data_IF_015077939768
#
_entry.id   IF_015077939768
#
_cell.length_a   1.000
_cell.length_b   1.000
_cell.length_c   1.000
_cell.angle_alpha   90.00
_cell.angle_beta   90.00
_cell.angle_gamma   90.00
#
_symmetry.space_group_name_H-M   'P 1'
#
loop_
_entity.id
_entity.type
_entity.pdbx_description
1 polymer ?
#
# COMPACT_ATOMS: atom_id res chain seq x y z
N UNK A 1 7.90 -8.15 -20.07
CA UNK A 1 8.09 -6.22 -20.44
C UNK A 1 6.57 -6.20 -20.55
N UNK A 2 5.92 -5.19 -19.93
CA UNK A 2 4.44 -5.04 -20.31
C UNK A 2 4.51 -4.19 -21.43
N UNK A 3 3.56 -4.11 -22.59
CA UNK A 3 3.22 -2.74 -23.09
C UNK A 3 3.44 -1.66 -22.66
N UNK A 4 3.14 -0.46 -23.01
CA UNK A 4 2.85 0.70 -22.53
C UNK A 4 1.64 0.90 -22.67
N UNK A 5 0.66 -0.07 -23.80
CA UNK A 5 -0.80 0.16 -23.88
C UNK A 5 -1.49 -0.67 -22.47
N UNK A 6 -0.91 -1.89 -22.18
CA UNK A 6 -0.89 -2.06 -20.76
C UNK A 6 -0.96 -1.47 -19.41
N UNK A 7 0.34 -0.36 -19.69
CA UNK A 7 0.15 0.04 -18.25
C UNK A 7 -0.74 1.14 -18.21
N UNK A 8 -1.49 1.79 -19.44
CA UNK A 8 -2.24 2.98 -19.87
C UNK A 8 -2.90 2.20 -18.96
N UNK A 9 -4.09 1.05 -19.60
CA UNK A 9 -4.97 0.18 -19.03
C UNK A 9 -5.01 0.33 -17.32
N UNK A 10 -3.90 -0.02 -17.17
CA UNK A 10 -3.85 -0.26 -15.16
C UNK A 10 -3.92 1.33 -14.67
N UNK A 11 -3.60 2.24 -15.25
CA UNK A 11 -3.37 3.51 -14.64
C UNK A 11 -5.34 3.55 -14.86
N UNK A 12 -5.41 3.63 -16.36
CA UNK A 12 -6.82 4.37 -16.13
C UNK A 12 -7.87 3.06 -14.89
N UNK A 13 -7.30 1.63 -14.73
CA UNK A 13 -8.09 1.19 -13.78
C UNK A 13 -8.04 1.90 -12.16
N UNK A 14 -7.07 1.87 -12.20
CA UNK A 14 -6.58 2.39 -10.89
C UNK A 14 -6.88 3.95 -11.04
N UNK A 15 -7.25 4.82 -11.29
CA UNK A 15 -7.87 6.41 -11.28
C UNK A 15 -9.54 6.15 -11.31
N UNK A 16 -10.13 5.19 -11.98
CA UNK A 16 -11.51 4.93 -11.71
C UNK A 16 -11.72 3.88 -9.98
N UNK A 17 -10.87 4.27 -9.21
CA UNK A 17 -11.02 3.06 -8.19
C UNK A 17 -10.77 1.94 -8.47
N UNK A 18 -10.57 1.11 -9.15
CA UNK A 18 -10.49 -0.29 -9.67
C UNK A 18 -9.18 -0.98 -9.00
N UNK A 19 -9.33 -2.18 -9.01
CA UNK A 19 -8.45 -3.29 -8.38
C UNK A 19 -7.31 -4.07 -9.32
N UNK A 20 -6.54 -4.37 -9.16
CA UNK A 20 -5.13 -4.75 -10.01
C UNK A 20 -4.51 -5.76 -9.41
N UNK A 21 -4.56 -7.15 -10.18
CA UNK A 21 -3.26 -7.80 -10.00
C UNK A 21 -1.87 -7.70 -10.45
N UNK A 22 -1.02 -7.38 -9.38
CA UNK A 22 0.82 -6.76 -9.39
C UNK A 22 1.69 -8.52 -9.11
N UNK A 23 2.14 -8.50 -10.09
CA UNK A 23 3.04 -9.38 -9.92
C UNK A 23 3.90 -9.16 -8.77
N UNK A 24 4.53 -9.73 -8.10
CA UNK A 24 5.13 -9.75 -6.89
C UNK A 24 6.86 -10.39 -6.66
N UNK A 25 8.12 -10.41 -6.43
CA UNK A 25 8.90 -11.47 -5.92
C UNK A 25 8.42 -12.58 -5.63
N UNK A 26 8.01 -12.32 -4.54
CA UNK A 26 6.99 -13.81 -4.30
C UNK A 26 5.99 -14.83 -4.16
N UNK A 27 4.99 -13.63 -4.82
CA UNK A 27 3.13 -14.06 -4.85
C UNK A 27 2.84 -12.86 -5.34
N UNK A 28 1.61 -13.29 -5.94
CA UNK A 28 0.67 -11.62 -6.97
C UNK A 28 -0.17 -11.63 -5.66
N UNK A 29 -0.22 -10.24 -6.02
CA UNK A 29 -0.76 -9.09 -4.90
C UNK A 29 -1.59 -8.74 -5.47
N UNK A 30 -3.13 -8.25 -5.09
CA UNK A 30 -3.98 -7.15 -4.93
C UNK A 30 -3.65 -5.98 -4.59
N UNK A 31 -3.78 -5.16 -5.55
CA UNK A 31 -3.48 -3.79 -5.50
C UNK A 31 -4.61 -2.87 -6.03
N UNK A 32 -4.47 -1.48 -5.08
CA UNK A 32 -5.59 -0.48 -5.54
C UNK A 32 -4.54 0.70 -4.61
N UNK A 33 -5.15 2.02 -5.41
CA UNK A 33 -5.07 3.07 -4.41
C UNK A 33 -5.69 3.13 -3.47
N UNK A 34 -4.39 3.70 -2.47
CA UNK A 34 -4.76 3.95 -0.90
C UNK A 34 -6.01 4.91 -0.67
N UNK A 35 -5.83 6.34 -1.52
CA UNK A 35 -7.02 6.74 -1.59
C UNK A 35 -8.59 6.44 -1.54
N UNK A 36 -8.56 5.51 -2.41
CA UNK A 36 -9.90 4.94 -3.12
C UNK A 36 -10.66 3.93 -2.09
N UNK A 37 -11.70 4.74 -0.94
CA UNK A 37 -11.98 3.65 -0.15
C UNK A 37 -12.62 2.34 -0.39
N UNK A 38 -13.58 2.70 -1.70
CA UNK A 38 -14.15 1.81 -1.96
C UNK A 38 -13.60 0.46 -3.13
N UNK A 39 -12.41 0.80 -3.69
CA UNK A 39 -11.30 -0.21 -3.72
C UNK A 39 -10.35 -0.87 -2.87
N UNK A 40 -10.43 -0.33 -1.82
CA UNK A 40 -9.73 -0.94 -0.68
C UNK A 40 -10.85 -1.65 -0.16
N UNK A 41 -11.59 -1.52 0.54
CA UNK A 41 -12.73 -2.52 0.67
C UNK A 41 -13.06 -3.56 -0.39
N UNK A 42 -12.94 -3.66 -1.48
CA UNK A 42 -13.13 -4.58 -2.75
C UNK A 42 -12.03 -5.53 -2.17
N UNK A 43 -10.71 -5.24 -2.05
CA UNK A 43 -9.53 -5.96 -1.73
C UNK A 43 -9.97 -6.77 -0.30
N UNK A 44 -10.60 -6.19 0.76
CA UNK A 44 -10.67 -6.71 1.53
C UNK A 44 -11.62 -7.93 1.83
N UNK A 45 -12.91 -7.92 0.81
CA UNK A 45 -13.82 -9.03 0.12
C UNK A 45 -12.96 -9.92 -0.49
N UNK A 46 -12.43 -9.60 -1.58
CA UNK A 46 -11.86 -10.52 -2.81
C UNK A 46 -10.97 -11.68 -1.65
N UNK A 47 -10.27 -11.10 -0.72
CA UNK A 47 -8.96 -11.73 0.39
C UNK A 47 -10.08 -12.93 1.24
N UNK A 48 -11.10 -12.59 1.22
CA UNK A 48 -11.73 -13.00 2.24
C UNK A 48 -11.17 -12.51 3.83
N UNK A 49 -10.55 -11.44 4.22
CA UNK A 49 -9.79 -10.93 4.82
C UNK A 49 -10.19 -9.66 5.90
N UNK A 50 -9.98 -10.66 7.46
CA UNK A 50 -10.85 -9.51 8.44
C UNK A 50 -10.31 -7.78 8.12
N UNK A 51 -10.80 -6.91 8.13
CA UNK A 51 -10.79 -5.68 8.41
C UNK A 51 -9.62 -5.11 9.19
N UNK A 52 -9.76 -6.01 10.58
CA UNK A 52 -8.56 -5.46 11.88
C UNK A 52 -7.06 -5.83 10.93
N UNK A 53 -7.26 -6.65 10.32
CA UNK A 53 -5.71 -6.71 9.67
C UNK A 53 -5.40 -6.29 8.22
N UNK A 54 -4.51 -4.98 8.50
CA UNK A 54 -3.80 -3.74 7.49
C UNK A 54 -3.46 -4.28 6.22
N UNK A 55 -3.43 -3.63 5.60
CA UNK A 55 -3.18 -4.22 4.01
C UNK A 55 -1.74 -2.89 3.74
N UNK A 56 -0.26 -3.79 3.46
CA UNK A 56 0.78 -2.50 3.03
C UNK A 56 0.32 -1.49 2.18
N UNK A 57 0.94 -0.82 2.27
CA UNK A 57 1.36 0.65 1.29
C UNK A 57 2.37 0.72 0.59
N UNK A 58 2.34 0.36 -0.48
CA UNK A 58 3.63 0.23 -1.74
C UNK A 58 4.05 1.67 -1.92
N UNK A 59 5.75 2.13 -1.39
CA UNK A 59 5.45 3.64 -2.42
C UNK A 59 6.88 3.20 -3.39
N UNK A 60 7.50 3.66 -4.21
CA UNK A 60 7.62 3.73 -5.59
C UNK A 60 9.89 4.24 -4.84
N UNK A 61 9.55 4.87 -4.03
CA UNK A 61 10.80 6.04 -2.63
C UNK A 61 10.46 6.23 -1.61
N UNK A 62 11.41 5.77 -0.76
CA UNK A 62 11.22 6.61 0.38
C UNK A 62 11.07 8.12 0.17
N UNK A 63 11.21 8.60 -0.20
CA UNK A 63 11.02 10.46 -0.80
C UNK A 63 9.63 10.74 -0.53
N UNK A 64 8.96 9.46 -0.84
CA UNK A 64 6.64 10.08 -0.59
C UNK A 64 6.55 9.80 0.27
N UNK A 65 7.46 8.44 1.60
CA UNK A 65 7.18 8.33 2.87
C UNK A 65 6.77 9.70 3.75
N UNK A 66 6.79 10.65 4.14
CA UNK A 66 6.59 12.18 4.51
C UNK A 66 5.32 12.54 3.73
N UNK A 67 4.88 12.25 2.61
CA UNK A 67 3.99 12.80 2.52
C UNK A 67 2.26 11.77 2.39
N UNK A 68 2.87 10.65 2.91
CA UNK A 68 2.10 9.76 4.38
C UNK A 68 1.50 10.25 5.56
N UNK A 69 2.58 11.55 5.96
CA UNK A 69 1.62 12.13 7.54
C UNK A 69 3.14 11.40 8.10
N UNK A 70 3.63 10.47 8.13
CA UNK A 70 4.86 9.53 8.69
C UNK A 70 5.51 10.14 9.84
N UNK A 71 5.91 10.03 10.89
CA UNK A 71 6.77 10.98 11.33
C UNK A 71 7.90 9.87 10.97
N UNK A 72 9.09 9.48 10.60
CA UNK A 72 9.96 8.78 10.37
C UNK A 72 10.99 8.61 11.14
N UNK A 73 11.03 8.20 12.40
CA UNK A 73 12.25 8.25 13.32
C UNK A 73 13.52 7.43 12.81
N UNK A 74 14.43 8.04 13.33
CA UNK A 74 16.39 7.29 13.25
C UNK A 74 16.28 5.76 13.15
N UNK A 75 15.94 4.77 13.74
CA UNK A 75 16.15 3.74 13.20
C UNK A 75 15.24 3.24 11.85
N UNK A 76 13.98 3.73 11.44
CA UNK A 76 13.45 3.30 10.53
C UNK A 76 14.29 4.16 9.54
N UNK A 77 15.05 4.96 9.35
CA UNK A 77 15.81 5.97 8.53
C UNK A 77 17.19 5.37 7.74
N UNK A 78 17.58 4.93 9.21
CA UNK A 78 18.56 3.85 9.09
C UNK A 78 18.15 2.37 8.00
N UNK A 79 17.19 1.94 8.44
CA UNK A 79 16.70 0.96 7.61
C UNK A 79 16.59 0.74 5.96
N UNK A 80 15.48 2.26 5.45
CA UNK A 80 15.24 2.94 4.45
C UNK A 80 16.89 3.27 3.85
N UNK A 81 18.11 3.44 4.25
CA UNK A 81 19.26 3.90 3.31
C UNK A 81 19.79 2.74 3.72
N UNK A 82 19.61 1.00 4.00
CA UNK A 82 20.58 0.09 3.99
C UNK A 82 20.13 -0.60 2.43
N UNK A 83 20.84 -1.34 2.22
CA UNK A 83 21.22 -2.30 0.94
C UNK A 83 19.41 -3.37 0.75
N UNK A 84 19.03 -3.29 2.02
CA UNK A 84 17.43 -3.82 2.09
C UNK A 84 16.42 -2.83 1.11
N UNK A 85 16.63 -1.83 0.79
CA UNK A 85 15.98 -1.56 0.19
C UNK A 85 16.42 -0.45 -1.34
N UNK A 86 15.91 -0.82 -2.59
CA UNK A 86 14.27 -1.79 -3.12
C UNK A 86 14.30 -3.24 -2.47
N UNK A 87 13.96 -3.24 -1.67
CA UNK A 87 13.71 -4.72 -1.51
C UNK A 87 12.06 -5.55 -0.74
N UNK A 88 12.38 -6.72 0.01
CA UNK A 88 11.15 -7.01 0.47
C UNK A 88 11.33 -6.32 1.95
N UNK A 89 11.85 -5.67 2.14
CA UNK A 89 11.59 -4.81 3.27
C UNK A 89 9.72 -3.97 3.69
N UNK A 90 9.02 -4.59 4.79
CA UNK A 90 7.89 -3.94 5.08
C UNK A 90 8.20 -3.40 6.81
N UNK A 91 8.45 -2.13 6.83
CA UNK A 91 8.30 -1.00 8.54
C UNK A 91 7.12 -1.15 9.13
N UNK A 92 6.54 -1.59 10.06
CA UNK A 92 5.11 -1.65 10.64
C UNK A 92 5.38 0.06 11.15
N UNK A 93 3.83 1.25 11.48
CA UNK A 93 3.77 2.02 11.84
C UNK A 93 2.51 1.98 13.08
N UNK A 94 2.81 3.04 13.37
CA UNK A 94 1.47 3.23 14.41
C UNK A 94 0.40 4.72 13.56
N UNK A 95 -0.70 3.83 12.99
CA UNK A 95 -1.72 4.46 12.19
C UNK A 95 -2.46 5.52 12.51
N UNK A 96 -1.95 5.88 13.99
CA UNK A 96 -2.69 6.97 14.79
C UNK A 96 -2.63 8.14 13.74
N UNK A 97 -1.27 8.32 13.62
CA UNK A 97 -0.68 9.62 12.88
C UNK A 97 -1.02 9.77 11.41
N UNK A 98 -1.20 8.64 10.89
CA UNK A 98 -1.62 8.49 8.96
C UNK A 98 -2.61 9.22 8.75
N UNK A 99 -2.37 9.76 7.55
CA UNK A 99 -3.28 10.45 6.76
C UNK A 99 -4.47 9.63 6.13
N UNK A 100 -3.72 8.76 5.94
CA UNK A 100 -4.27 7.38 5.14
C UNK A 100 -5.27 6.78 6.13
N UNK A 101 -6.37 6.20 6.61
CA UNK A 101 -7.08 5.84 7.28
C UNK A 101 -7.45 4.49 6.76
N UNK A 102 -6.62 3.38 6.18
CA UNK A 102 -6.61 2.51 5.22
C UNK A 102 -6.93 1.68 6.63
N UNK A 103 -8.32 1.38 7.14
CA UNK A 103 -8.34 0.41 7.86
C UNK A 103 -8.66 0.51 9.21
N UNK A 104 -8.72 1.65 9.70
CA UNK A 104 -9.27 1.70 11.49
C UNK A 104 -10.87 2.61 11.13
N UNK A 105 -11.36 1.10 10.99
CA UNK A 105 -12.69 1.51 11.82
C UNK A 105 -12.42 0.71 13.37
N UNK A 106 -12.50 1.66 13.90
CA UNK A 106 -12.15 1.12 15.79
C UNK A 106 -13.09 0.95 16.16
N UNK A 107 -13.28 -0.70 15.66
CA UNK A 107 -14.29 -1.69 16.04
C UNK A 107 -14.15 -1.95 17.99
N UNK A 108 -14.85 -0.48 18.26
CA UNK A 108 -15.38 -1.13 19.89
C UNK A 108 -16.34 -2.55 19.87
N UNK A 109 -15.81 -3.66 20.61
CA UNK A 109 -17.05 -4.81 21.25
C UNK A 109 -15.93 -4.73 22.43
#
# INVERSE_FOLDING_TARGET
>A
MQSDDEIKKIVACLDNCGVMLMPTDTVYGLAALPICARAVERIYELKHRPDRMNLPIMVDSAKRLPALGLAIGEAAQCLLNSPLVPGALTLPWDSSSSRFQVGLRGGTR
#
